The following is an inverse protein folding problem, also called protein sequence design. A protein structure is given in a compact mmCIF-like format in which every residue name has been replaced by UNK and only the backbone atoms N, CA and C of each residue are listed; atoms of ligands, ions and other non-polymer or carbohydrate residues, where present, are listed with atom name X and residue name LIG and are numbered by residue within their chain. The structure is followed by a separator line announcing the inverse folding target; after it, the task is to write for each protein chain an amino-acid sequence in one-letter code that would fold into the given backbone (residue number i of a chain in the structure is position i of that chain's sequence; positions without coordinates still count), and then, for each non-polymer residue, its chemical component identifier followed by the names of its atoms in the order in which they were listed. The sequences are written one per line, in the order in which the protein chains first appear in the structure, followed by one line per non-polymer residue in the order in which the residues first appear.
data_IF_332408056685
#
_entry.id   IF_332408056685
#
_cell.length_a   1.000
_cell.length_b   1.000
_cell.length_c   1.000
_cell.angle_alpha   90.00
_cell.angle_beta   90.00
_cell.angle_gamma   90.00
#
_symmetry.space_group_name_H-M   'P 1'
#
loop_
_entity.id
_entity.type
_entity.pdbx_description
1 polymer ?
#
# COMPACT_ATOMS: atom_id res chain seq x y z
N UNK A 1 21.70 -5.70 -2.84
CA UNK A 1 20.79 -4.80 -2.24
C UNK A 1 20.25 -3.76 -2.82
N UNK A 2 21.17 -2.80 -3.02
CA UNK A 2 21.17 -1.40 -3.96
C UNK A 2 20.08 -1.13 -4.99
N UNK A 3 20.12 -2.34 -6.09
CA UNK A 3 19.12 -2.37 -6.82
C UNK A 3 17.82 -2.22 -6.87
N UNK A 4 17.33 -3.60 -5.40
CA UNK A 4 15.84 -3.53 -5.09
C UNK A 4 15.89 -2.24 -4.07
N UNK A 5 16.64 -1.71 -3.76
CA UNK A 5 16.49 0.23 -2.85
C UNK A 5 15.87 0.66 -3.91
N UNK A 6 16.43 0.71 -5.32
CA UNK A 6 16.19 1.86 -6.45
C UNK A 6 15.22 1.64 -7.04
N UNK A 7 14.36 -0.01 -7.14
CA UNK A 7 13.36 -0.44 -7.91
C UNK A 7 12.42 0.33 -7.01
N UNK A 8 11.99 0.06 -5.40
CA UNK A 8 11.28 0.59 -4.55
C UNK A 8 11.02 1.59 -5.09
N UNK A 9 12.11 2.76 -5.21
CA UNK A 9 12.22 4.23 -5.19
C UNK A 9 11.53 4.18 -6.32
N UNK A 10 11.27 3.55 -7.33
CA UNK A 10 11.03 4.06 -8.99
C UNK A 10 9.35 3.60 -8.84
N UNK A 11 9.21 2.35 -7.97
CA UNK A 11 7.79 1.59 -7.95
C UNK A 11 6.98 2.94 -6.92
N UNK A 12 7.34 3.63 -5.72
CA UNK A 12 6.66 4.41 -5.18
C UNK A 12 6.22 5.75 -5.74
N UNK A 13 7.42 6.47 -6.91
CA UNK A 13 7.69 7.79 -7.34
C UNK A 13 6.33 7.47 -8.63
N UNK A 14 6.46 6.09 -9.11
CA UNK A 14 5.39 5.94 -10.22
C UNK A 14 3.85 5.69 -9.65
N UNK A 15 3.59 4.96 -8.30
CA UNK A 15 2.39 5.61 -8.15
C UNK A 15 1.91 6.57 -7.62
N UNK A 16 2.84 7.35 -6.92
CA UNK A 16 2.33 8.54 -6.26
C UNK A 16 2.18 9.20 -7.89
N UNK A 17 2.98 9.14 -8.80
CA UNK A 17 2.15 10.10 -9.88
C UNK A 17 1.07 9.59 -10.71
N UNK A 18 0.63 8.27 -11.25
CA UNK A 18 -0.27 8.08 -11.30
C UNK A 18 -1.23 8.38 -10.50
N UNK A 19 -1.37 7.75 -9.03
CA UNK A 19 -2.32 8.55 -8.36
C UNK A 19 -2.83 10.09 -8.64
N UNK A 20 -1.56 10.88 -8.65
CA UNK A 20 -2.00 11.81 -8.65
C UNK A 20 -2.92 12.34 -10.02
N UNK A 21 -2.62 11.61 -11.10
CA UNK A 21 -3.54 11.79 -12.64
C UNK A 21 -4.45 11.36 -12.42
N UNK A 22 -5.00 10.28 -11.64
CA UNK A 22 -6.38 9.79 -11.91
C UNK A 22 -7.24 11.09 -10.54
N UNK A 23 -6.42 11.40 -10.11
CA UNK A 23 -6.75 11.91 -8.67
C UNK A 23 -8.55 12.69 -8.77
N UNK A 24 -8.82 13.42 -9.80
CA UNK A 24 -10.14 14.02 -10.48
C UNK A 24 -10.62 13.19 -11.07
N UNK A 25 -10.60 12.09 -12.03
CA UNK A 25 -11.76 11.35 -12.58
C UNK A 25 -12.18 9.87 -12.00
N UNK A 26 -10.86 9.81 -11.12
CA UNK A 26 -11.58 8.25 -10.43
C UNK A 26 -10.45 8.15 -8.94
N UNK A 27 -10.90 8.81 -8.14
CA UNK A 27 -10.42 8.94 -6.52
C UNK A 27 -10.38 7.96 -6.20
N UNK A 28 -11.72 6.95 -5.77
CA UNK A 28 -11.27 5.52 -5.47
C UNK A 28 -10.30 4.93 -5.80
N UNK A 29 -10.21 5.04 -6.90
CA UNK A 29 -8.65 4.59 -7.63
C UNK A 29 -7.28 5.02 -7.14
N UNK A 30 -7.40 6.24 -7.35
CA UNK A 30 -5.95 7.53 -6.80
C UNK A 30 -5.65 7.01 -5.45
N UNK A 31 -6.79 6.50 -4.23
CA UNK A 31 -6.44 6.35 -3.13
C UNK A 31 -6.06 5.22 -3.01
N UNK A 32 -6.05 3.94 -3.58
CA UNK A 32 -5.89 2.92 -3.92
C UNK A 32 -4.20 2.92 -4.19
N UNK A 33 -3.56 3.52 -5.33
CA UNK A 33 -2.49 3.75 -5.86
C UNK A 33 -1.47 4.62 -4.87
N UNK A 34 -2.39 5.63 -3.91
CA UNK A 34 -1.25 5.90 -2.72
C UNK A 34 -1.37 5.16 -1.83
N UNK A 35 -2.32 4.17 -1.27
CA UNK A 35 -1.97 2.99 -0.37
C UNK A 35 -0.98 2.39 -0.86
N UNK A 36 -0.82 1.65 -1.82
CA UNK A 36 0.39 0.65 -2.40
C UNK A 36 1.61 1.89 -2.45
N UNK A 37 1.38 3.24 -2.52
CA UNK A 37 2.90 3.72 -2.56
C UNK A 37 2.94 4.14 -1.07
N UNK A 38 1.76 4.01 -0.05
CA UNK A 38 2.64 4.10 1.06
C UNK A 38 2.97 2.63 1.93
N UNK A 39 2.32 1.47 1.38
CA UNK A 39 3.19 0.26 1.58
C UNK A 39 4.20 0.02 1.23
N UNK A 40 5.26 0.37 -0.24
CA UNK A 40 6.00 0.11 -0.45
C UNK A 40 7.05 1.13 -0.06
N UNK A 41 6.33 2.09 0.48
CA UNK A 41 7.34 2.93 1.34
C UNK A 41 7.61 2.86 2.66
N UNK A 42 6.79 2.13 3.59
CA UNK A 42 7.53 1.54 4.82
C UNK A 42 7.70 0.34 4.75
N UNK A 43 7.40 -1.04 3.19
CA UNK A 43 9.00 -1.88 3.55
C UNK A 43 10.13 -1.37 2.82
N UNK A 44 10.07 -0.31 1.83
CA UNK A 44 11.70 0.40 1.86
C UNK A 44 12.75 0.69 3.15
N UNK A 45 11.77 1.20 3.65
CA UNK A 45 12.53 1.71 4.89
C UNK A 45 12.69 0.42 6.01
N UNK A 46 12.39 -0.94 6.30
CA UNK A 46 11.91 -1.81 6.48
C UNK A 46 13.69 -2.67 6.01
N UNK A 47 13.23 -2.40 4.65
CA UNK A 47 14.82 -3.10 3.54
C UNK A 47 15.87 -2.57 3.98
N UNK A 48 15.59 -1.00 4.22
CA UNK A 48 16.80 -0.53 4.96
C UNK A 48 17.27 -0.33 6.00
N UNK A 49 16.71 -1.84 7.20
CA UNK A 49 16.86 -1.95 8.53
C UNK A 49 16.68 -0.89 9.29
N UNK A 50 15.74 0.11 8.72
CA UNK A 50 15.24 1.18 9.39
C UNK A 50 13.12 0.81 9.99
N UNK A 51 12.95 -0.21 10.43
CA UNK A 51 10.99 0.26 10.03
C UNK A 51 10.81 0.83 11.57
N UNK A 52 9.58 0.90 10.96
CA UNK A 52 8.68 2.46 11.49
C UNK A 52 8.28 2.07 12.44
N UNK A 53 7.98 2.07 13.76
CA UNK A 53 7.05 2.17 14.52
C UNK A 53 5.99 1.00 14.43
N UNK A 54 5.27 -0.10 15.26
CA UNK A 54 4.79 -1.03 15.10
C UNK A 54 2.82 -0.39 14.72
N UNK A 55 2.39 0.77 15.53
CA UNK A 55 1.64 1.35 15.36
C UNK A 55 1.23 1.98 13.65
N UNK A 56 2.68 2.34 12.51
CA UNK A 56 2.42 2.44 11.72
C UNK A 56 1.75 1.52 10.46
N UNK A 57 2.60 0.23 10.65
CA UNK A 57 2.38 -0.72 10.33
C UNK A 57 0.27 -1.48 10.23
N UNK A 58 0.05 -1.09 11.50
CA UNK A 58 -1.54 -1.69 12.08
C UNK A 58 -2.52 -0.51 11.63
N UNK A 59 -2.09 0.85 11.47
CA UNK A 59 -2.55 1.96 10.27
C UNK A 59 -2.75 1.43 9.43
N UNK A 60 -1.32 1.22 8.41
CA UNK A 60 -1.51 0.80 6.92
C UNK A 60 -2.38 -0.60 6.93
N UNK A 61 -2.68 -0.90 7.27
CA UNK A 61 -3.60 -2.55 7.61
C UNK A 61 -4.70 -2.24 7.30
N UNK A 62 -5.24 -1.22 8.55
CA UNK A 62 -6.78 -0.90 8.47
C UNK A 62 -6.63 -0.20 7.06
N UNK A 63 -5.51 0.92 7.17
CA UNK A 63 -6.14 1.64 5.98
C UNK A 63 -6.01 0.59 3.98
N UNK A 64 -5.16 -0.50 4.23
CA UNK A 64 -5.54 -1.13 3.32
C UNK A 64 -6.86 -2.32 3.19
N UNK A 65 -7.59 -2.33 4.16
CA UNK A 65 -8.65 -3.14 4.83
C UNK A 65 -9.92 -2.37 4.37
N UNK A 66 -9.63 -1.34 4.29
CA UNK A 66 -10.48 -0.19 4.39
C UNK A 66 -10.71 -0.28 2.64
N UNK A 67 -9.59 0.20 2.03
CA UNK A 67 -9.35 0.30 0.81
C UNK A 67 -10.37 -0.90 0.16
N UNK A 68 -9.51 -1.80 0.84
CA UNK A 68 -10.11 -3.24 0.05
C UNK A 68 -11.85 -3.12 -0.04
N UNK A 69 -12.40 -2.84 1.21
CA UNK A 69 -14.19 -3.40 1.58
C UNK A 69 -14.45 -2.19 0.53
N UNK A 70 -13.82 -1.00 -0.01
CA UNK A 70 -14.54 -0.30 -0.85
C UNK A 70 -14.44 -0.41 -2.04
N UNK A 71 -13.42 -0.97 -2.65
CA UNK A 71 -13.23 -1.67 -4.16
C UNK A 71 -13.91 -2.67 -3.98
N UNK A 72 -14.45 -3.47 -3.50
CA UNK A 72 -15.27 -4.55 -3.53
C UNK A 72 -17.04 -4.17 -3.56
N UNK A 73 -17.12 -3.35 -2.30
CA UNK A 73 -18.27 -2.61 -2.43
C UNK A 73 -19.40 -1.79 -2.34
N UNK A 74 -18.59 -0.73 -2.15
CA UNK A 74 -18.95 0.57 -2.28
C UNK A 74 -18.55 1.33 -3.81
N UNK A 75 -17.90 0.48 -5.17
CA UNK A 75 -17.90 1.58 -6.12
C UNK A 75 -18.97 1.24 -6.66
N UNK A 76 -19.66 2.02 -7.84
CA UNK A 76 -20.25 2.07 -8.63
C UNK A 76 -20.14 0.93 -9.55
N UNK A 77 -18.86 0.66 -9.91
CA UNK A 77 -18.69 -0.52 -10.40
C UNK A 77 -17.13 -1.33 -9.76
N UNK A 78 -17.66 -2.59 -9.13
CA UNK A 78 -16.49 -2.96 -8.09
C UNK A 78 -14.83 -3.49 -9.16
N UNK A 79 -13.96 -2.68 -8.49
CA UNK A 79 -12.72 -3.06 -8.79
C UNK A 79 -12.01 -3.95 -8.00
N UNK A 80 -12.34 -5.65 -8.49
CA UNK A 80 -12.12 -6.58 -7.66
C UNK A 80 -10.85 -6.79 -7.37
N UNK A 81 -10.30 -6.26 -8.45
CA UNK A 81 -8.68 -6.92 -8.79
C UNK A 81 -7.94 -5.40 -7.84
N UNK A 82 -8.22 -4.53 -7.41
CA UNK A 82 -7.57 -3.31 -6.75
C UNK A 82 -8.06 -3.96 -5.31
N UNK A 83 -9.29 -5.03 -5.38
CA UNK A 83 -9.64 -4.75 -3.62
C UNK A 83 -8.17 -6.07 -2.98
N UNK A 84 -8.11 -7.10 -4.25
CA UNK A 84 -7.54 -8.21 -3.76
C UNK A 84 -5.71 -8.10 -3.61
N UNK A 85 -5.56 -7.11 -4.52
CA UNK A 85 -4.19 -6.70 -4.52
C UNK A 85 -3.93 -5.99 -3.19
N UNK A 86 -5.18 -4.96 -2.30
CA UNK A 86 -5.11 -4.15 -1.22
C UNK A 86 -5.33 -5.54 -0.14
N UNK A 87 -5.71 -6.81 -0.19
CA UNK A 87 -5.78 -7.59 0.98
C UNK A 87 -4.85 -8.25 0.92
N UNK A 88 -3.93 -8.23 -0.24
CA UNK A 88 -2.28 -9.23 -0.34
C UNK A 88 -1.65 -8.02 0.58
N UNK A 89 -1.55 -6.88 0.14
CA UNK A 89 -1.12 -6.09 0.88
C UNK A 89 -1.04 -5.70 2.33
N UNK A 90 -2.32 -5.89 2.81
CA UNK A 90 -2.63 -5.93 4.08
C UNK A 90 -2.40 -7.25 5.10
N UNK A 91 -1.99 -8.30 4.16
CA UNK A 91 -1.43 -9.55 4.22
C UNK A 91 -0.18 -9.93 5.24
N UNK A 92 0.60 -8.87 4.14
CA UNK A 92 2.37 -8.91 4.35
C UNK A 92 2.45 -7.78 5.67
N UNK A 93 1.18 -6.87 5.44
CA UNK A 93 2.35 -5.69 6.59
C UNK A 93 1.78 -6.67 7.86
N UNK A 94 0.50 -7.18 8.05
CA UNK A 94 0.60 -8.04 9.58
C UNK A 94 1.10 -9.01 9.24
N UNK A 95 2.09 -9.62 8.20
CA UNK A 95 3.18 -10.52 8.67
C UNK A 95 4.22 -9.53 9.21
N UNK A 96 4.66 -8.67 8.79
CA UNK A 96 5.77 -7.74 8.47
C UNK A 96 5.53 -7.56 10.61
N UNK A 97 4.65 -7.11 11.01
CA UNK A 97 3.94 -6.75 12.41
C UNK A 97 4.72 -8.11 13.72
N UNK A 98 3.57 -9.12 12.91
CA UNK A 98 4.72 -10.37 13.64
C UNK A 98 5.73 -10.53 13.67
N UNK A 99 6.60 -9.97 13.14
CA UNK A 99 8.33 -10.13 12.74
C UNK A 99 8.53 -9.30 13.94
N UNK A 100 8.57 -8.50 14.30
CA UNK A 100 8.85 -7.33 14.66
C UNK A 100 8.38 -7.75 16.45
N UNK A 101 7.66 -8.17 16.89
CA UNK A 101 6.81 -8.66 17.69
C UNK A 101 7.92 -10.00 18.75
N UNK A 102 8.87 -10.41 17.97
CA UNK A 102 9.63 -11.37 18.46
C UNK A 102 10.99 -10.67 18.59
#
# INVERSE_FOLDING_TARGET
MYGLLIFYRILILLMLVWGTVYLAGEPAYSVHLYLIALYLFVTYFELRGNPFHRGVYHLLIILLLANAGIQFFFLKEPNILSGFVSLFFAFFAWQAVRRFSR
#
